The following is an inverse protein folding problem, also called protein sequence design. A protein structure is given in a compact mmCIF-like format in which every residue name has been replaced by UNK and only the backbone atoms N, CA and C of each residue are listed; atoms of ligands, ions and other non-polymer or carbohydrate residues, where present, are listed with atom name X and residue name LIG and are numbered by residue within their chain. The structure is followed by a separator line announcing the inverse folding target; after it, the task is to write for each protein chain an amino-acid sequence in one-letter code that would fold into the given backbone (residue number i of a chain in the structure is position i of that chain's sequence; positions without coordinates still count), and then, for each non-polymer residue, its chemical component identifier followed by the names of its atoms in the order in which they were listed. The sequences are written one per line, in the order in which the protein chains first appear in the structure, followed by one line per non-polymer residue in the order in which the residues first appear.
data_IF_880483784854
#
_entry.id   IF_880483784854
#
_cell.length_a   1.000
_cell.length_b   1.000
_cell.length_c   1.000
_cell.angle_alpha   90.00
_cell.angle_beta   90.00
_cell.angle_gamma   90.00
#
_symmetry.space_group_name_H-M   'P 1'
#
loop_
_entity.id
_entity.type
_entity.pdbx_description
1 polymer ?
#
# COMPACT_ATOMS: atom_id res chain seq x y z
N UNK A 1 -12.77 20.40 -6.06
CA UNK A 1 -11.53 19.89 -6.66
C UNK A 1 -10.66 18.62 -6.46
N UNK A 2 -11.18 18.76 -4.69
CA UNK A 2 -10.86 17.74 -4.13
C UNK A 2 -11.36 16.30 -4.15
N UNK A 3 -12.52 16.51 -4.51
CA UNK A 3 -14.29 15.54 -4.37
C UNK A 3 -13.69 14.77 -5.75
N UNK A 4 -13.32 15.83 -6.79
CA UNK A 4 -13.05 14.75 -7.99
C UNK A 4 -11.64 14.13 -8.04
N UNK A 5 -10.67 14.43 -7.08
CA UNK A 5 -9.35 13.72 -6.90
C UNK A 5 -10.02 12.80 -6.30
N UNK A 6 -10.24 12.66 -5.06
CA UNK A 6 -11.09 11.32 -3.97
C UNK A 6 -11.66 10.27 -4.69
N UNK A 7 -12.31 10.41 -6.09
CA UNK A 7 -12.88 9.61 -7.18
C UNK A 7 -11.91 8.55 -7.64
N UNK A 8 -11.12 9.30 -7.33
CA UNK A 8 -9.66 8.11 -8.24
C UNK A 8 -8.81 7.03 -7.32
N UNK A 9 -9.55 7.12 -6.28
CA UNK A 9 -8.99 6.11 -5.23
C UNK A 9 -9.62 4.72 -5.23
N UNK A 10 -9.59 3.57 -5.02
CA UNK A 10 -9.56 2.16 -5.00
C UNK A 10 -10.58 1.86 -3.75
N UNK A 11 -10.12 3.00 -2.73
CA UNK A 11 -10.63 2.18 -1.29
C UNK A 11 -11.23 3.95 -0.94
N UNK A 12 -12.08 3.85 -0.06
CA UNK A 12 -12.23 5.25 0.37
C UNK A 12 -11.34 5.47 2.17
N UNK A 13 -10.90 6.43 1.66
CA UNK A 13 -10.21 7.05 2.59
C UNK A 13 -10.56 7.00 4.46
N UNK A 14 -12.29 6.98 4.30
CA UNK A 14 -12.87 7.55 5.56
C UNK A 14 -12.70 6.07 5.95
N UNK A 15 -12.80 5.00 5.13
CA UNK A 15 -13.22 3.71 5.97
C UNK A 15 -11.64 2.93 6.69
N UNK A 16 -10.54 3.65 6.46
CA UNK A 16 -9.15 3.46 6.89
C UNK A 16 -9.42 4.53 8.12
N UNK A 17 -10.09 5.38 8.96
CA UNK A 17 -9.86 6.64 9.44
C UNK A 17 -9.25 7.93 9.22
N UNK A 18 -8.65 7.70 7.64
CA UNK A 18 -7.25 9.01 7.63
C UNK A 18 -7.32 10.21 7.57
N UNK A 19 -8.44 10.66 7.75
CA UNK A 19 -9.03 11.93 8.26
C UNK A 19 -8.51 12.25 9.41
N UNK A 20 -8.32 11.87 10.20
CA UNK A 20 -7.43 11.66 12.12
C UNK A 20 -6.41 11.21 12.19
N UNK A 21 -5.77 11.13 10.88
CA UNK A 21 -4.48 10.23 11.45
C UNK A 21 -3.38 10.77 10.43
N UNK A 22 -3.34 12.28 9.94
CA UNK A 22 -2.22 12.51 9.46
C UNK A 22 -0.72 12.40 9.80
N UNK A 23 -1.12 13.06 11.05
CA UNK A 23 0.43 12.25 12.25
C UNK A 23 0.90 10.97 12.51
N UNK A 24 0.18 10.31 12.11
CA UNK A 24 0.86 8.67 11.99
C UNK A 24 1.61 8.03 10.58
N UNK A 25 1.70 9.00 9.56
CA UNK A 25 1.86 8.51 8.41
C UNK A 25 3.45 7.88 8.67
N UNK A 26 3.69 7.04 8.08
CA UNK A 26 5.48 6.71 7.92
C UNK A 26 5.65 6.63 6.36
N UNK A 27 7.04 7.26 6.38
CA UNK A 27 7.21 7.74 4.96
C UNK A 27 8.35 6.13 4.78
N UNK A 28 8.09 5.74 3.49
CA UNK A 28 8.64 4.06 2.95
C UNK A 28 8.96 4.43 1.95
N UNK A 29 10.37 4.27 1.58
CA UNK A 29 10.35 3.99 -0.09
C UNK A 29 10.34 2.85 -0.92
N UNK A 30 9.98 3.49 -2.14
CA UNK A 30 9.59 2.20 -2.85
C UNK A 30 10.02 0.91 -2.72
N UNK A 31 11.02 0.50 -3.05
CA UNK A 31 12.17 -0.57 -3.05
C UNK A 31 11.47 -1.65 -1.34
N UNK A 32 10.94 -0.67 -0.28
CA UNK A 32 10.00 -1.58 0.30
C UNK A 32 8.53 -1.73 0.50
N UNK A 33 7.81 -1.54 -0.45
CA UNK A 33 6.88 -1.96 -0.57
C UNK A 33 6.35 -3.03 -2.06
N UNK A 34 5.23 -3.75 -1.24
CA UNK A 34 5.30 -5.02 -1.83
C UNK A 34 3.49 -4.98 -2.31
N UNK A 35 3.41 -5.40 -3.13
CA UNK A 35 1.98 -6.05 -3.82
C UNK A 35 1.52 -5.03 -5.11
N UNK A 36 2.53 -4.76 -6.63
CA UNK A 36 2.54 -3.75 -6.96
C UNK A 36 2.00 -4.89 -8.60
N UNK A 37 0.80 -4.85 -8.82
CA UNK A 37 0.25 -5.67 -10.04
C UNK A 37 0.79 -5.39 -11.14
N UNK A 38 0.70 -6.62 -12.08
CA UNK A 38 1.00 -6.60 -13.50
C UNK A 38 0.38 -5.51 -14.13
N UNK A 39 0.86 -4.44 -15.54
CA UNK A 39 1.05 -3.73 -15.85
C UNK A 39 -1.12 -3.78 -16.67
N UNK A 40 -0.94 -5.31 -16.80
CA UNK A 40 -2.23 -5.69 -17.81
C UNK A 40 -3.77 -5.67 -16.37
N UNK A 41 -3.27 -5.66 -15.29
CA UNK A 41 -4.47 -5.63 -14.28
C UNK A 41 -4.78 -4.11 -13.91
N UNK A 42 -4.04 -3.20 -14.48
CA UNK A 42 -4.13 -1.50 -14.45
C UNK A 42 -5.42 -0.85 -15.06
N UNK A 43 -6.44 -0.47 -15.21
CA UNK A 43 -7.18 0.24 -15.65
C UNK A 43 -6.44 1.40 -16.49
N UNK A 44 -6.89 1.48 -17.73
CA UNK A 44 -5.87 2.41 -18.76
C UNK A 44 -6.85 3.93 -18.20
N UNK A 45 -7.89 3.74 -17.96
CA UNK A 45 -8.45 5.22 -17.41
C UNK A 45 -7.57 5.82 -16.31
N UNK A 46 -7.70 4.96 -15.22
CA UNK A 46 -6.44 5.54 -13.69
C UNK A 46 -5.64 4.95 -13.91
N UNK A 47 -4.92 4.82 -15.01
CA UNK A 47 -3.79 5.12 -15.24
C UNK A 47 -3.31 6.35 -15.98
N UNK A 48 -4.33 7.16 -17.05
CA UNK A 48 -4.30 8.11 -17.35
C UNK A 48 -4.14 9.32 -16.33
N UNK A 49 -5.31 9.55 -15.65
CA UNK A 49 -5.65 10.03 -14.50
C UNK A 49 -4.41 10.28 -13.16
N UNK A 50 -3.82 9.50 -13.16
CA UNK A 50 -2.84 9.33 -11.75
C UNK A 50 -1.19 9.84 -12.77
N UNK A 51 -0.95 9.87 -14.23
CA UNK A 51 -0.33 10.63 -14.56
C UNK A 51 -0.47 11.94 -14.83
N UNK A 52 -1.73 12.15 -14.75
CA UNK A 52 -2.28 13.67 -15.08
C UNK A 52 -1.68 14.62 -13.59
N UNK A 53 -2.37 13.83 -12.79
CA UNK A 53 -2.06 14.44 -10.95
C UNK A 53 -0.62 14.59 -10.90
N UNK A 54 0.27 13.45 -11.25
CA UNK A 54 1.50 13.86 -11.23
C UNK A 54 2.12 14.64 -12.04
N UNK A 55 2.00 14.65 -13.42
CA UNK A 55 1.82 16.62 -14.05
C UNK A 55 1.68 17.27 -13.63
N UNK A 56 0.48 17.30 -12.80
CA UNK A 56 0.08 18.86 -11.75
C UNK A 56 1.18 19.19 -11.19
N UNK A 57 1.06 18.19 -9.99
CA UNK A 57 2.43 18.33 -8.86
C UNK A 57 3.90 18.62 -8.88
N UNK A 58 3.98 18.14 -10.95
CA UNK A 58 5.60 18.46 -10.89
C UNK A 58 5.38 19.99 -11.60
N UNK A 59 4.37 20.50 -12.24
CA UNK A 59 4.53 21.55 -12.66
C UNK A 59 4.22 23.10 -11.53
N UNK A 60 3.12 22.46 -10.27
CA UNK A 60 4.13 23.08 -8.88
C UNK A 60 5.24 23.06 -8.46
N UNK A 61 6.28 22.50 -8.64
CA UNK A 61 7.39 22.37 -8.55
C UNK A 61 8.27 21.02 -7.49
N UNK A 62 6.65 20.29 -7.01
CA UNK A 62 6.83 19.49 -5.60
C UNK A 62 5.61 18.53 -5.90
N UNK A 63 6.48 17.37 -6.89
CA UNK A 63 5.61 15.91 -7.00
C UNK A 63 5.39 15.12 -5.99
N UNK A 64 6.22 15.18 -5.35
CA UNK A 64 6.47 14.75 -3.39
C UNK A 64 5.37 14.76 -2.83
N UNK A 65 4.64 16.06 -2.92
CA UNK A 65 3.42 16.57 -2.62
C UNK A 65 1.83 15.65 -2.44
N UNK A 66 1.95 15.30 -3.61
CA UNK A 66 0.82 14.21 -4.28
C UNK A 66 0.84 13.19 -2.96
N UNK A 67 1.66 12.13 -2.59
CA UNK A 67 1.95 11.54 -1.90
C UNK A 67 2.19 12.00 -0.14
N UNK A 68 1.79 13.30 0.34
CA UNK A 68 1.80 13.59 1.19
C UNK A 68 -0.46 13.85 1.20
N UNK A 69 -0.57 14.75 0.17
CA UNK A 69 -1.81 15.03 -0.01
C UNK A 69 -2.61 13.31 0.44
N UNK A 70 -2.32 12.35 -0.54
CA UNK A 70 -2.80 11.46 -0.96
C UNK A 70 -2.20 10.14 -0.84
N UNK A 71 -1.77 9.97 0.79
CA UNK A 71 -1.32 8.78 1.06
C UNK A 71 -1.79 7.43 0.68
N UNK A 72 -0.66 6.57 0.35
CA UNK A 72 -0.91 5.34 0.06
C UNK A 72 -1.47 4.33 1.79
N UNK A 73 -2.27 3.33 1.14
CA UNK A 73 -2.45 2.75 2.33
C UNK A 73 -1.74 1.23 2.17
N UNK A 74 -1.05 0.98 3.28
CA UNK A 74 -0.48 -0.35 3.50
C UNK A 74 -1.15 -0.94 4.64
N UNK A 75 -0.79 -2.41 4.75
CA UNK A 75 -0.98 -3.47 5.56
C UNK A 75 0.48 -4.20 5.84
N UNK A 76 0.33 -4.04 7.38
CA UNK A 76 1.24 -4.78 8.05
C UNK A 76 1.22 -5.84 8.43
N UNK A 77 1.98 -6.61 7.20
CA UNK A 77 2.36 -8.25 6.97
C UNK A 77 3.42 -8.82 8.25
N UNK A 78 3.25 -9.47 9.62
CA UNK A 78 4.20 -10.04 10.22
C UNK A 78 5.14 -10.85 9.24
N UNK A 79 6.25 -10.38 9.43
CA UNK A 79 7.67 -11.22 9.16
C UNK A 79 7.78 -12.55 9.78
N UNK A 80 6.51 -12.90 10.49
CA UNK A 80 7.35 -14.13 11.23
C UNK A 80 6.30 -15.80 11.14
N UNK A 81 7.56 -16.76 11.69
CA UNK A 81 6.67 -17.53 11.43
C UNK A 81 5.45 -18.10 11.98
N UNK A 82 4.68 -18.99 11.23
CA UNK A 82 3.28 -18.90 11.80
C UNK A 82 2.97 -20.09 13.35
N UNK A 83 3.77 -20.40 13.12
CA UNK A 83 4.29 -21.34 14.91
C UNK A 83 5.32 -20.69 15.81
N UNK A 84 5.51 -19.08 15.61
CA UNK A 84 5.85 -18.06 16.57
C UNK A 84 5.14 -17.34 16.66
N UNK A 85 5.15 -17.49 18.83
CA UNK A 85 4.28 -17.24 19.73
C UNK A 85 3.57 -15.75 19.45
N UNK A 86 4.47 -15.07 18.93
CA UNK A 86 3.95 -13.75 18.72
C UNK A 86 2.95 -13.46 17.55
N UNK A 87 2.95 -14.48 16.45
CA UNK A 87 2.25 -14.17 15.13
C UNK A 87 0.74 -13.73 15.15
N UNK A 88 0.14 -14.70 16.16
CA UNK A 88 -1.43 -13.95 16.21
C UNK A 88 -1.75 -12.98 17.18
N UNK A 89 -0.55 -12.72 17.80
CA UNK A 89 -0.90 -10.72 18.06
C UNK A 89 -0.50 -9.87 17.16
N UNK A 90 0.61 -10.17 16.30
CA UNK A 90 1.64 -9.16 15.20
C UNK A 90 0.07 -9.63 14.31
N UNK A 91 -0.99 -10.36 13.84
CA UNK A 91 -1.82 -9.98 12.92
C UNK A 91 -2.77 -8.94 13.56
N UNK A 92 -3.05 -9.00 14.81
CA UNK A 92 -4.23 -7.86 14.84
C UNK A 92 -3.56 -6.40 15.31
N UNK A 93 -2.41 -6.64 15.72
CA UNK A 93 -1.56 -5.09 16.27
C UNK A 93 0.15 -5.09 15.84
N UNK A 94 0.01 -3.43 15.35
CA UNK A 94 1.85 -3.19 15.44
C UNK A 94 2.44 -3.50 16.15
N UNK A 95 3.70 -4.79 16.42
CA UNK A 95 4.04 -4.73 17.87
C UNK A 95 5.50 -3.87 17.63
N UNK A 96 6.37 -3.24 18.76
CA UNK A 96 7.23 -3.01 19.06
C UNK A 96 8.47 -4.28 18.01
N UNK A 97 9.43 -3.41 17.26
CA UNK A 97 10.70 -4.27 17.42
C UNK A 97 10.39 -5.58 16.55
N UNK A 98 8.90 -6.12 15.92
CA UNK A 98 8.70 -6.86 14.77
C UNK A 98 8.97 -6.45 13.80
N UNK A 99 9.55 -7.18 12.54
CA UNK A 99 9.49 -6.83 11.43
C UNK A 99 8.43 -7.26 10.64
N UNK A 100 8.28 -6.44 9.47
CA UNK A 100 7.00 -6.32 8.75
C UNK A 100 6.82 -6.08 7.70
N UNK A 101 6.64 -6.86 6.70
CA UNK A 101 6.56 -6.44 5.11
C UNK A 101 5.49 -5.81 4.72
N UNK A 102 5.76 -4.76 4.30
CA UNK A 102 4.27 -3.73 3.73
C UNK A 102 3.75 -3.95 2.53
N UNK A 103 2.88 -4.48 2.58
CA UNK A 103 1.74 -5.00 1.45
C UNK A 103 0.75 -3.50 0.75
N UNK A 104 0.85 -3.31 -0.47
CA UNK A 104 -0.45 -1.96 -0.47
C UNK A 104 -1.31 -2.21 -0.90
N UNK A 105 -2.37 -1.97 -0.34
CA UNK A 105 -3.93 -2.12 -0.43
C UNK A 105 -4.12 -1.59 -1.22
N UNK A 106 -4.24 0.34 -1.48
CA UNK A 106 -4.48 1.52 -1.91
C UNK A 106 -3.47 2.38 -2.51
N UNK A 107 -3.45 2.52 -3.71
CA UNK A 107 -2.66 3.37 -4.54
C UNK A 107 -1.42 3.06 -5.29
N UNK A 108 -1.84 1.53 -5.26
CA UNK A 108 -0.97 0.86 -6.27
C UNK A 108 -0.46 1.50 -7.38
N UNK A 109 -1.73 2.72 -8.45
CA UNK A 109 -1.32 3.46 -9.53
C UNK A 109 0.15 4.45 -8.98
N UNK A 110 0.06 5.30 -7.70
CA UNK A 110 0.41 6.17 -7.45
C UNK A 110 1.96 5.75 -7.38
N UNK A 111 1.94 4.82 -6.50
CA UNK A 111 3.56 3.62 -6.49
C UNK A 111 4.19 3.55 -7.83
N UNK A 112 3.53 2.77 -8.84
CA UNK A 112 3.70 2.55 -10.47
C UNK A 112 4.06 3.92 -10.88
N UNK A 113 3.92 4.66 -10.98
CA UNK A 113 3.94 6.25 -12.02
C UNK A 113 4.65 7.17 -10.65
N UNK A 114 5.09 7.01 -9.78
CA UNK A 114 6.09 8.01 -8.99
C UNK A 114 7.49 8.16 -9.24
N UNK A 115 8.50 7.45 -9.76
CA UNK A 115 9.83 7.08 -10.23
C UNK A 115 9.84 7.59 -11.31
N UNK A 116 8.80 7.83 -12.10
CA UNK A 116 8.38 8.73 -13.74
C UNK A 116 8.75 10.58 -13.47
N UNK A 117 8.43 10.40 -12.17
CA UNK A 117 8.33 11.94 -11.31
C UNK A 117 9.31 12.18 -10.24
N UNK A 118 10.39 11.46 -10.09
CA UNK A 118 11.52 11.67 -9.54
C UNK A 118 11.04 11.45 -7.70
N UNK A 119 9.73 10.59 -7.52
CA UNK A 119 9.30 10.23 -6.49
C UNK A 119 9.70 8.66 -6.01
N UNK A 120 10.37 8.68 -4.71
CA UNK A 120 10.70 7.07 -4.53
C UNK A 120 10.23 6.87 -3.27
N UNK A 121 9.72 7.85 -2.45
CA UNK A 121 9.31 7.82 -1.48
C UNK A 121 8.06 8.24 -1.31
N UNK A 122 6.89 7.07 -0.41
CA UNK A 122 5.52 7.31 -0.20
C UNK A 122 5.30 7.49 0.83
N UNK A 123 4.44 8.33 1.53
CA UNK A 123 3.75 8.55 2.85
C UNK A 123 2.46 7.50 3.08
N UNK A 124 3.18 6.48 3.92
CA UNK A 124 1.94 5.02 4.06
C UNK A 124 1.07 5.46 5.33
N UNK A 125 -0.09 5.39 5.35
CA UNK A 125 -0.50 5.17 6.51
C UNK A 125 -0.99 3.83 6.95
N UNK A 126 0.04 2.79 7.78
CA UNK A 126 -0.25 1.69 7.89
C UNK A 126 -0.81 0.70 8.82
N UNK A 127 -1.18 -0.24 8.27
CA UNK A 127 -2.86 -0.91 9.32
C UNK A 127 -2.13 -2.47 9.48
N UNK A 128 -2.47 -3.09 10.95
CA UNK A 128 -2.67 -4.19 10.82
C UNK A 128 -3.38 -5.27 9.59
N UNK A 129 -2.69 -6.32 9.90
CA UNK A 129 -3.79 -6.96 9.26
C UNK A 129 -4.99 -7.35 9.41
N UNK A 130 -5.48 -7.73 11.06
CA UNK A 130 -7.02 -7.84 10.73
C UNK A 130 -7.27 -6.14 10.72
N UNK A 131 -7.16 -4.71 11.05
CA UNK A 131 -7.78 -3.93 11.03
C UNK A 131 -7.83 -3.61 9.48
N UNK A 132 -6.90 -4.12 8.14
CA UNK A 132 -7.02 -3.95 6.87
C UNK A 132 -8.01 -5.05 6.51
N UNK A 133 -7.96 -6.43 7.07
CA UNK A 133 -9.06 -7.74 6.31
C UNK A 133 -10.21 -6.90 6.54
N UNK A 134 -10.86 -6.14 8.21
CA UNK A 134 -11.69 -5.81 8.62
C UNK A 134 -12.24 -4.72 7.61
N UNK A 135 -11.52 -3.72 7.21
CA UNK A 135 -11.67 -2.81 6.04
C UNK A 135 -12.87 -3.79 5.01
N UNK A 136 -11.36 -4.69 4.28
CA UNK A 136 -11.83 -5.08 2.80
C UNK A 136 -13.12 -5.84 2.76
N UNK A 137 -13.18 -6.49 4.04
CA UNK A 137 -14.61 -7.06 4.33
C UNK A 137 -15.59 -5.79 4.26
N UNK A 138 -15.74 -4.67 4.65
CA UNK A 138 -16.90 -4.05 5.02
C UNK A 138 -17.07 -2.73 3.46
N UNK A 139 -15.44 -3.04 2.75
CA UNK A 139 -15.81 -2.55 1.28
C UNK A 139 -16.61 -3.90 0.41
N UNK A 140 -16.56 -4.70 0.59
CA UNK A 140 -17.30 -6.34 -0.16
C UNK A 140 -16.05 -6.58 -1.44
N UNK A 141 -14.70 -6.15 -0.92
CA UNK A 141 -13.31 -6.51 -1.94
C UNK A 141 -12.78 -8.20 -1.60
N UNK A 142 -13.39 -8.44 -0.10
CA UNK A 142 -13.36 -9.86 0.30
C UNK A 142 -14.48 -10.49 0.85
N UNK A 143 -14.10 -12.12 0.50
CA UNK A 143 -15.46 -12.64 1.29
C UNK A 143 -15.55 -12.52 2.93
N UNK A 144 -16.68 -12.19 3.35
CA UNK A 144 -16.90 -12.33 5.08
C UNK A 144 -16.41 -13.13 5.75
N UNK A 145 -16.23 -14.71 4.86
CA UNK A 145 -15.76 -15.67 5.45
C UNK A 145 -14.06 -15.83 5.94
N UNK A 146 -13.36 -15.01 5.14
CA UNK A 146 -12.19 -15.02 4.95
C UNK A 146 -11.65 -14.43 6.55
N UNK A 147 -10.69 -15.07 7.06
CA UNK A 147 -9.84 -15.21 8.32
C UNK A 147 -8.24 -14.64 8.38
N UNK A 148 -8.36 -14.13 9.30
CA UNK A 148 -7.01 -13.52 9.03
C UNK A 148 -5.35 -14.40 8.92
N UNK A 149 -5.43 -15.38 8.86
CA UNK A 149 -4.56 -16.45 8.13
C UNK A 149 -4.54 -16.50 7.24
N UNK A 150 -5.85 -16.75 6.71
CA UNK A 150 -6.12 -16.89 4.89
C UNK A 150 -5.78 -15.45 4.09
N UNK A 151 -5.80 -14.81 5.25
CA UNK A 151 -5.34 -12.87 4.57
C UNK A 151 -4.40 -13.02 4.02
N UNK A 152 -3.46 -13.09 5.36
CA UNK A 152 -1.97 -13.45 5.07
C UNK A 152 -1.61 -14.29 4.33
N UNK A 153 -2.12 -15.46 4.39
CA UNK A 153 -1.60 -16.50 2.66
C UNK A 153 -1.92 -15.73 1.83
N UNK A 154 -2.65 -15.01 1.30
CA UNK A 154 -3.60 -14.16 0.32
C UNK A 154 -2.44 -13.00 -0.08
N UNK A 155 -1.92 -12.46 1.12
CA UNK A 155 -0.78 -11.37 0.23
C UNK A 155 0.34 -11.80 0.25
N UNK A 156 0.82 -12.48 1.09
CA UNK A 156 2.32 -13.13 0.80
C UNK A 156 2.35 -13.83 -0.44
N UNK A 157 1.34 -14.46 -0.87
CA UNK A 157 1.21 -14.88 -2.12
C UNK A 157 1.35 -13.58 -3.37
N UNK A 158 0.16 -12.72 -3.30
CA UNK A 158 0.64 -11.44 -3.69
C UNK A 158 1.87 -10.63 -3.52
N UNK A 159 2.07 -10.66 -2.95
CA UNK A 159 3.76 -9.78 -2.62
C UNK A 159 4.92 -10.82 -3.23
N UNK A 160 4.99 -12.04 -3.55
CA UNK A 160 5.82 -12.68 -4.05
C UNK A 160 6.00 -12.81 -5.45
N UNK A 161 4.88 -12.20 -6.50
CA UNK A 161 4.80 -11.45 -7.67
C UNK A 161 5.36 -10.59 -7.47
N UNK A 162 5.73 -9.38 -7.00
CA UNK A 162 6.00 -8.03 -6.75
C UNK A 162 7.52 -8.02 -7.65
N UNK A 163 8.77 -8.96 -6.69
CA UNK A 163 10.08 -9.15 -7.11
C UNK A 163 10.14 -8.98 -9.04
N UNK A 164 9.08 -9.93 -9.13
CA UNK A 164 8.94 -10.23 -10.55
C UNK A 164 8.61 -8.55 -11.25
N UNK A 165 7.58 -8.64 -11.19
CA UNK A 165 6.91 -6.99 -11.86
C UNK A 165 7.95 -6.07 -11.40
N UNK A 166 9.05 -5.62 -10.59
CA UNK A 166 9.87 -4.52 -10.52
C UNK A 166 11.10 -5.15 -11.67
N UNK A 167 11.19 -6.33 -11.44
CA UNK A 167 12.67 -6.68 -12.41
C UNK A 167 11.90 -6.66 -14.22
N UNK A 168 11.10 -6.76 -14.41
CA UNK A 168 10.63 -6.21 -15.41
C UNK A 168 10.59 -5.13 -16.14
N UNK A 169 10.87 -4.29 -15.23
CA UNK A 169 10.31 -2.46 -15.34
C UNK A 169 11.85 -1.85 -14.70
N UNK A 170 12.81 -2.96 -14.49
CA UNK A 170 14.61 -2.22 -14.86
C UNK A 170 14.72 -2.04 -13.30
N UNK A 171 13.64 -2.18 -12.37
CA UNK A 171 14.32 -2.18 -10.84
C UNK A 171 14.76 -3.07 -9.96
N UNK A 172 15.46 -2.55 -9.14
CA UNK A 172 16.18 -3.65 -8.24
C UNK A 172 15.00 -3.75 -7.24
N UNK A 173 14.44 -4.63 -6.45
CA UNK A 173 13.65 -5.06 -5.55
C UNK A 173 13.74 -6.02 -4.65
N UNK A 174 13.60 -5.89 -3.18
CA UNK A 174 14.41 -6.63 -2.20
C UNK A 174 13.19 -6.43 -1.61
N UNK A 175 12.71 -7.39 -1.02
CA UNK A 175 11.69 -7.52 0.53
C UNK A 175 12.73 -7.69 1.79
N UNK A 176 12.56 -6.08 1.79
CA UNK A 176 12.69 -5.40 2.98
C UNK A 176 11.79 -5.33 4.39
N UNK A 177 11.81 -6.34 5.60
CA UNK A 177 11.19 -5.62 6.25
C UNK A 177 11.01 -4.63 6.79
N UNK A 178 10.21 -3.90 7.31
CA UNK A 178 10.49 -2.74 8.42
C UNK A 178 10.14 -2.94 9.78
N UNK A 179 10.36 -1.79 10.57
CA UNK A 179 10.09 -2.24 11.94
C UNK A 179 9.28 -0.77 12.55
N UNK A 180 8.17 -0.78 13.48
CA UNK A 180 7.35 -0.10 13.70
C UNK A 180 7.90 0.53 15.65
#
# INVERSE_FOLDING_TARGET
MLEKVRSYFDIDPQLFNERNRKNQLVVVNIANLNGIQPPDEYSEAKNKKIKELYKIYQEMGNPQQLTIDFPIICCAVPNLGVEDIMFGQALSELIPDTEYNLAIIDGHHRVRYGPKYNVSDFYCSVYSLSQTLLNMKKLKKLDCQVIPEEYYKMLLKGMSSTISAFAQRGYSHTMIPVRF
#
